data_IF_481038346446
#
_entry.id   IF_481038346446
#
_cell.length_a   1.000
_cell.length_b   1.000
_cell.length_c   1.000
_cell.angle_alpha   90.00
_cell.angle_beta   90.00
_cell.angle_gamma   90.00
#
_symmetry.space_group_name_H-M   'P 1'
#
loop_
_entity.id
_entity.type
_entity.pdbx_description
1 polymer ?
#
# COMPACT_ATOMS: atom_id res chain seq x y z
N UNK A 1 10.71 -13.33 -25.00
CA UNK A 1 10.44 -13.84 -26.55
C UNK A 1 10.75 -15.30 -26.81
N UNK A 2 9.38 -15.44 -26.79
CA UNK A 2 9.19 -17.48 -27.37
C UNK A 2 9.93 -17.77 -28.73
N UNK A 3 11.10 -18.45 -28.62
CA UNK A 3 11.49 -18.94 -30.22
C UNK A 3 11.26 -19.82 -30.80
N UNK A 4 10.82 -20.55 -30.28
CA UNK A 4 10.26 -22.08 -30.65
C UNK A 4 10.47 -22.33 -32.02
N UNK A 5 9.69 -21.58 -33.20
CA UNK A 5 9.95 -21.63 -34.76
C UNK A 5 11.30 -21.00 -35.00
N UNK A 6 11.96 -20.16 -34.64
CA UNK A 6 13.40 -20.12 -35.30
C UNK A 6 14.34 -21.15 -34.63
N UNK A 7 14.07 -21.37 -33.35
CA UNK A 7 15.32 -22.84 -32.70
C UNK A 7 15.33 -23.36 -33.89
N UNK A 8 13.37 -24.11 -33.67
CA UNK A 8 13.72 -25.68 -34.81
C UNK A 8 14.15 -25.09 -36.49
N UNK A 9 13.97 -24.45 -36.80
CA UNK A 9 14.71 -24.17 -37.96
C UNK A 9 15.87 -24.23 -38.09
N UNK A 10 16.53 -23.56 -36.88
CA UNK A 10 18.15 -23.87 -36.97
C UNK A 10 19.05 -25.10 -36.36
N UNK A 11 17.83 -25.64 -35.85
CA UNK A 11 18.23 -26.76 -34.95
C UNK A 11 18.06 -28.15 -36.20
N UNK A 12 17.12 -27.77 -37.00
CA UNK A 12 16.50 -28.84 -37.48
C UNK A 12 15.55 -29.95 -37.14
N UNK A 13 14.96 -29.29 -35.99
CA UNK A 13 14.31 -30.54 -35.34
C UNK A 13 12.74 -30.25 -35.01
N UNK A 14 11.64 -30.90 -34.92
CA UNK A 14 10.72 -30.55 -34.45
C UNK A 14 10.22 -30.08 -33.52
N UNK A 15 9.18 -29.09 -33.81
CA UNK A 15 8.47 -28.77 -32.65
C UNK A 15 8.16 -29.01 -31.56
N UNK A 16 7.60 -30.69 -31.30
CA UNK A 16 7.23 -31.53 -29.83
C UNK A 16 8.58 -32.44 -29.71
N UNK A 17 9.75 -31.98 -30.65
CA UNK A 17 10.89 -32.70 -30.11
C UNK A 17 11.46 -31.35 -28.73
N UNK A 18 11.59 -30.20 -29.66
CA UNK A 18 11.89 -28.72 -28.73
C UNK A 18 11.07 -28.59 -27.12
N UNK A 19 9.59 -28.59 -27.74
CA UNK A 19 8.76 -28.92 -26.37
C UNK A 19 9.20 -30.35 -25.32
N UNK A 20 9.25 -31.38 -25.82
CA UNK A 20 10.29 -32.04 -25.17
C UNK A 20 11.31 -31.52 -23.94
N UNK A 21 12.48 -31.75 -25.05
CA UNK A 21 13.48 -30.86 -24.20
C UNK A 21 13.49 -29.88 -23.38
N UNK A 22 12.50 -28.85 -23.06
CA UNK A 22 12.34 -27.86 -22.90
C UNK A 22 11.58 -28.36 -21.29
N UNK A 23 10.87 -29.30 -21.64
CA UNK A 23 10.34 -30.12 -20.44
C UNK A 23 10.84 -30.81 -19.64
N UNK A 24 12.51 -31.23 -20.03
CA UNK A 24 13.10 -31.57 -19.63
C UNK A 24 14.19 -30.35 -18.24
N UNK A 25 14.27 -29.40 -19.03
CA UNK A 25 15.27 -28.26 -18.73
C UNK A 25 14.31 -27.46 -17.48
N UNK A 26 12.87 -27.23 -18.19
CA UNK A 26 12.44 -26.97 -17.21
C UNK A 26 12.11 -27.25 -15.53
N UNK A 27 12.69 -28.50 -15.50
CA UNK A 27 13.02 -29.24 -14.25
C UNK A 27 14.25 -29.17 -13.62
N UNK A 28 14.98 -28.28 -14.25
CA UNK A 28 16.31 -27.93 -13.43
C UNK A 28 16.24 -26.56 -12.56
N UNK A 29 16.83 -26.71 -11.90
CA UNK A 29 16.54 -25.30 -10.97
C UNK A 29 17.74 -24.40 -11.77
N UNK A 30 17.32 -23.09 -12.02
CA UNK A 30 18.02 -21.84 -12.52
C UNK A 30 18.91 -21.67 -12.15
N UNK A 31 18.25 -21.03 -10.37
CA UNK A 31 19.24 -20.91 -9.11
C UNK A 31 18.88 -21.79 -7.61
N UNK A 32 20.00 -22.75 -7.70
CA UNK A 32 19.86 -23.72 -6.87
C UNK A 32 19.81 -22.98 -5.30
N UNK A 33 21.22 -21.87 -5.58
CA UNK A 33 21.00 -21.46 -4.20
C UNK A 33 20.28 -20.51 -3.72
N UNK A 34 19.12 -20.56 -4.20
CA UNK A 34 17.82 -20.17 -3.28
C UNK A 34 17.42 -21.04 -2.98
N UNK A 35 17.59 -22.17 -2.72
CA UNK A 35 17.57 -23.74 -1.61
C UNK A 35 17.88 -23.38 -0.30
N UNK A 36 18.85 -22.79 -0.74
CA UNK A 36 19.59 -23.22 0.78
C UNK A 36 19.79 -21.21 1.34
N UNK A 37 19.72 -20.46 0.49
CA UNK A 37 18.92 -19.27 1.53
C UNK A 37 17.88 -18.66 1.97
N UNK A 38 17.22 -18.97 3.12
CA UNK A 38 16.16 -18.15 3.46
C UNK A 38 16.17 -16.94 3.43
N UNK A 39 16.16 -16.03 2.14
CA UNK A 39 15.98 -14.79 1.63
C UNK A 39 14.54 -14.47 2.24
N UNK A 40 14.15 -14.26 3.48
CA UNK A 40 12.99 -13.91 4.30
C UNK A 40 13.01 -12.58 4.26
N UNK A 41 12.03 -11.71 3.43
CA UNK A 41 11.42 -10.29 3.76
C UNK A 41 11.35 -10.00 5.15
N UNK A 42 12.05 -8.62 5.56
CA UNK A 42 11.34 -8.88 7.03
C UNK A 42 10.34 -8.27 6.81
N UNK A 43 9.73 -9.19 8.26
CA UNK A 43 8.19 -8.73 7.81
C UNK A 43 7.72 -7.22 8.84
N UNK A 44 7.06 -7.19 7.95
CA UNK A 44 6.24 -5.62 8.23
C UNK A 44 5.74 -5.64 9.27
N UNK A 45 5.92 -4.64 10.77
CA UNK A 45 4.70 -4.45 11.46
C UNK A 45 4.40 -3.32 11.28
N UNK A 46 3.07 -2.75 11.21
CA UNK A 46 2.14 -2.30 11.26
C UNK A 46 2.05 -1.49 12.48
N UNK A 47 2.09 -0.11 12.21
CA UNK A 47 1.65 0.31 12.84
C UNK A 47 -0.05 1.11 13.50
N UNK A 48 -0.85 0.46 12.86
CA UNK A 48 -2.23 0.54 12.83
C UNK A 48 -3.26 -0.46 12.54
N UNK A 49 -3.94 -1.38 13.12
CA UNK A 49 -4.91 -2.31 13.26
C UNK A 49 -6.26 -1.70 12.49
N UNK A 50 -6.76 -1.90 11.99
CA UNK A 50 -8.37 -1.69 11.47
C UNK A 50 -9.22 -3.10 11.34
N UNK A 51 -9.96 -2.89 11.57
CA UNK A 51 -11.31 -4.26 11.79
C UNK A 51 -12.31 -3.63 12.05
N UNK A 52 -13.19 -4.56 11.45
CA UNK A 52 -14.82 -4.35 11.79
C UNK A 52 -15.35 -4.90 12.96
N UNK A 53 -15.93 -3.65 13.60
CA UNK A 53 -16.62 -4.25 14.76
C UNK A 53 -17.85 -4.55 14.77
N UNK A 54 -18.44 -6.12 14.69
CA UNK A 54 -20.40 -6.38 14.45
C UNK A 54 -20.74 -5.69 15.65
N UNK A 55 -20.23 -5.12 16.57
CA UNK A 55 -21.22 -4.78 17.68
C UNK A 55 -21.63 -3.21 16.97
N UNK A 56 -20.65 -2.42 16.73
CA UNK A 56 -20.63 -0.79 16.46
C UNK A 56 -21.22 -0.95 15.14
N UNK A 57 -20.85 -2.08 14.14
CA UNK A 57 -21.37 -1.53 12.56
C UNK A 57 -20.54 -0.92 11.95
N UNK A 58 -19.30 -0.48 12.68
CA UNK A 58 -18.21 0.09 11.99
C UNK A 58 -16.49 -0.54 12.03
N UNK A 59 -15.94 0.19 11.29
CA UNK A 59 -14.38 0.25 11.06
C UNK A 59 -13.82 0.68 12.10
N UNK A 60 -13.23 0.24 13.05
CA UNK A 60 -12.55 0.50 14.49
C UNK A 60 -11.14 0.53 13.94
N UNK A 61 -10.57 1.63 14.56
CA UNK A 61 -8.70 1.84 14.43
C UNK A 61 -7.79 1.53 16.06
N UNK A 62 -7.06 0.64 15.99
CA UNK A 62 -6.36 0.35 17.03
C UNK A 62 -5.18 0.52 16.75
N UNK A 63 -4.59 1.89 17.41
CA UNK A 63 -2.95 2.26 17.05
C UNK A 63 -2.11 0.59 17.60
N UNK A 64 -1.33 0.28 16.65
CA UNK A 64 -0.66 -1.11 17.56
C UNK A 64 0.73 -0.25 18.01
N UNK A 65 0.78 -0.08 19.18
CA UNK A 65 1.43 0.61 19.58
C UNK A 65 2.97 0.58 19.41
N UNK A 66 3.47 1.65 19.40
CA UNK A 66 4.77 1.86 19.32
C UNK A 66 5.70 1.41 20.16
N UNK A 67 6.48 0.52 20.14
CA UNK A 67 7.54 0.03 21.29
C UNK A 67 8.05 1.10 22.48
N UNK A 68 7.91 2.34 22.03
CA UNK A 68 7.56 3.47 23.15
C UNK A 68 7.14 3.21 24.92
N UNK A 69 7.55 2.89 25.16
CA UNK A 69 6.99 2.77 26.99
C UNK A 69 6.14 4.25 26.78
N UNK A 70 4.98 4.11 28.21
CA UNK A 70 4.38 5.33 28.41
C UNK A 70 5.63 6.24 28.91
N UNK A 71 5.59 7.31 28.67
CA UNK A 71 6.81 8.24 28.97
C UNK A 71 5.83 9.38 30.27
N UNK A 72 6.79 8.98 31.37
CA UNK A 72 6.05 9.70 33.01
C UNK A 72 7.22 10.48 32.83
N UNK A 73 7.27 11.47 34.07
CA UNK A 73 8.02 12.54 34.46
C UNK A 73 8.16 12.10 36.10
N UNK A 74 9.28 11.54 36.40
CA UNK A 74 9.68 10.88 37.37
C UNK A 74 9.41 11.91 38.36
N UNK A 75 8.22 10.86 39.84
CA UNK A 75 8.15 11.94 41.06
C UNK A 75 9.30 12.60 41.78
N UNK A 76 10.29 12.30 41.65
CA UNK A 76 11.49 12.60 42.57
C UNK A 76 11.56 13.60 42.09
N UNK A 77 11.78 14.45 40.64
CA UNK A 77 12.15 15.56 40.31
C UNK A 77 10.83 17.01 40.50
N UNK A 78 9.74 16.06 40.73
CA UNK A 78 8.50 16.47 40.82
C UNK A 78 8.55 17.11 42.30
N UNK A 79 8.57 16.53 43.13
CA UNK A 79 9.05 16.78 44.48
C UNK A 79 10.00 17.89 44.59
N UNK A 80 11.47 17.30 43.82
CA UNK A 80 12.26 18.56 44.22
C UNK A 80 12.25 19.69 44.33
N UNK A 81 11.56 20.56 43.07
CA UNK A 81 10.67 21.44 42.59
C UNK A 81 9.86 21.98 43.28
N UNK A 82 8.84 21.01 44.23
CA UNK A 82 7.76 21.27 44.93
C UNK A 82 8.23 21.80 46.56
N UNK A 83 9.28 21.03 46.68
CA UNK A 83 10.07 21.73 48.32
C UNK A 83 10.83 22.33 48.39
N UNK A 84 11.25 22.98 47.02
CA UNK A 84 12.24 24.21 46.87
C UNK A 84 13.47 23.89 47.13
N UNK A 85 14.08 22.54 47.23
CA UNK A 85 15.59 21.97 47.91
C UNK A 85 16.48 22.89 46.62
N UNK A 86 17.61 22.89 47.16
CA UNK A 86 18.68 23.22 46.37
C UNK A 86 18.56 24.64 46.33
N UNK A 87 19.74 24.79 45.36
CA UNK A 87 20.57 26.41 44.50
C UNK A 87 19.53 26.88 43.90
N UNK A 88 19.27 28.23 43.54
CA UNK A 88 18.46 29.08 42.20
C UNK A 88 18.70 28.32 41.08
N UNK A 89 19.56 28.10 41.11
CA UNK A 89 20.62 27.98 39.51
C UNK A 89 20.02 26.30 39.26
N UNK A 90 20.22 25.39 39.84
CA UNK A 90 19.89 24.06 39.73
C UNK A 90 18.52 24.31 39.73
N UNK A 91 17.50 24.79 40.61
CA UNK A 91 15.67 24.52 40.43
C UNK A 91 15.50 25.12 38.90
N UNK A 92 15.94 26.17 38.61
CA UNK A 92 15.85 26.49 37.18
C UNK A 92 16.40 25.96 35.95
N UNK A 93 17.38 25.22 36.22
CA UNK A 93 17.60 23.90 35.45
C UNK A 93 16.90 22.16 35.47
N UNK A 94 16.24 22.44 36.54
CA UNK A 94 15.38 21.25 36.54
C UNK A 94 14.10 21.80 36.71
N UNK A 95 13.31 23.06 36.49
CA UNK A 95 11.83 23.12 35.88
C UNK A 95 12.30 23.63 34.59
N UNK A 96 12.99 23.78 34.13
CA UNK A 96 13.43 23.68 32.27
C UNK A 96 13.40 21.99 31.64
N UNK A 97 14.05 21.49 32.79
CA UNK A 97 14.62 20.36 31.87
C UNK A 97 12.79 19.42 32.30
N UNK A 98 11.94 19.71 33.38
CA UNK A 98 10.69 19.20 33.60
C UNK A 98 10.07 20.04 32.31
N UNK A 99 10.07 21.10 32.15
CA UNK A 99 9.10 21.57 31.31
C UNK A 99 9.28 21.11 29.80
N UNK A 100 10.59 20.83 29.33
CA UNK A 100 11.20 20.51 28.00
C UNK A 100 10.70 18.79 27.75
N UNK A 101 10.50 18.21 29.17
CA UNK A 101 10.13 16.98 29.16
C UNK A 101 8.43 16.66 28.93
N UNK A 102 7.80 17.48 29.79
CA UNK A 102 6.23 17.62 29.50
C UNK A 102 6.08 17.93 27.84
N UNK A 103 6.64 18.82 27.39
CA UNK A 103 6.64 19.29 26.06
C UNK A 103 6.81 18.04 25.12
N UNK A 104 7.67 17.34 25.42
CA UNK A 104 8.07 15.65 24.32
C UNK A 104 7.17 14.98 24.93
N UNK A 105 6.60 14.49 26.04
CA UNK A 105 5.44 13.86 26.01
C UNK A 105 4.25 13.90 24.86
N UNK A 106 3.73 15.66 25.29
CA UNK A 106 2.58 16.37 24.77
C UNK A 106 2.95 16.03 23.56
N UNK A 107 3.83 16.19 22.90
CA UNK A 107 4.27 16.18 21.46
C UNK A 107 4.40 15.21 20.87
N UNK A 108 4.49 13.92 21.43
CA UNK A 108 4.47 12.56 21.09
C UNK A 108 2.69 11.87 20.74
N UNK A 109 1.86 12.52 22.02
CA UNK A 109 0.91 12.31 22.06
C UNK A 109 0.17 12.93 20.94
N UNK A 110 0.39 14.29 20.87
CA UNK A 110 -0.49 15.07 19.23
C UNK A 110 -0.16 14.25 18.29
N UNK A 111 0.94 13.80 18.04
CA UNK A 111 1.66 12.80 16.86
C UNK A 111 0.61 11.37 16.93
N UNK A 112 0.56 10.62 17.69
CA UNK A 112 -0.26 9.51 17.96
C UNK A 112 -1.80 10.03 17.62
N UNK A 113 -2.29 11.11 18.39
CA UNK A 113 -3.49 11.64 17.56
C UNK A 113 -3.66 12.40 16.31
N UNK A 114 -2.50 12.74 15.50
CA UNK A 114 -2.89 13.29 14.64
C UNK A 114 -2.91 11.99 13.78
N UNK A 115 -2.33 11.44 13.91
CA UNK A 115 -1.53 10.01 13.10
C UNK A 115 -3.46 9.36 13.03
N UNK A 116 -4.15 8.62 14.63
CA UNK A 116 -5.13 8.32 14.38
C UNK A 116 -6.29 9.09 13.74
N UNK A 117 -6.18 10.50 13.76
CA UNK A 117 -7.14 11.49 12.97
C UNK A 117 -7.44 11.10 11.25
N UNK A 118 -6.09 11.41 10.60
CA UNK A 118 -5.75 10.85 9.56
C UNK A 118 -6.45 9.31 9.11
N UNK A 119 -5.97 8.63 9.94
CA UNK A 119 -6.39 6.79 9.38
C UNK A 119 -7.86 7.05 9.99
N UNK A 120 -8.70 7.58 10.69
CA UNK A 120 -9.90 7.40 10.75
C UNK A 120 -10.65 8.40 9.21
N UNK A 121 -10.48 8.95 8.69
CA UNK A 121 -10.66 9.75 7.90
C UNK A 121 -10.31 8.94 6.25
N UNK A 122 -9.15 8.68 6.35
CA UNK A 122 -9.19 7.56 5.45
C UNK A 122 -10.03 6.62 5.65
N UNK A 123 -10.26 6.09 6.56
CA UNK A 123 -11.30 4.33 6.35
C UNK A 123 -12.44 5.17 6.34
N UNK A 124 -13.29 6.39 6.44
CA UNK A 124 -14.67 6.68 6.14
C UNK A 124 -14.38 7.05 4.84
N UNK A 125 -13.67 7.25 3.56
CA UNK A 125 -13.44 7.73 2.69
C UNK A 125 -12.73 6.56 1.93
N UNK A 126 -12.78 5.60 1.82
CA UNK A 126 -12.53 4.37 1.75
C UNK A 126 -13.21 3.48 2.00
N UNK A 127 -14.58 3.52 2.59
CA UNK A 127 -15.23 2.37 3.24
C UNK A 127 -15.60 1.10 1.92
N UNK A 128 -15.88 1.30 0.50
CA UNK A 128 -15.70 0.59 -0.67
C UNK A 128 -14.99 -0.29 -0.45
N UNK A 129 -13.43 0.05 -0.48
CA UNK A 129 -12.46 -0.84 -0.55
C UNK A 129 -12.16 -1.66 0.50
N UNK A 130 -12.72 -1.39 1.83
CA UNK A 130 -12.61 -1.93 2.67
C UNK A 130 -13.02 -3.34 2.35
N UNK A 131 -14.69 -2.90 2.74
CA UNK A 131 -15.85 -4.27 2.14
C UNK A 131 -15.92 -5.02 0.82
N UNK A 132 -15.43 -4.50 -0.21
CA UNK A 132 -15.73 -4.88 -1.63
C UNK A 132 -13.87 -5.08 -1.93
N UNK A 133 -13.27 -4.34 -1.93
CA UNK A 133 -11.59 -4.28 -1.92
C UNK A 133 -10.62 -3.69 -3.12
N UNK A 134 -9.94 -4.01 -3.29
CA UNK A 134 -8.55 -3.12 -3.93
C UNK A 134 -8.98 -2.31 -5.41
N UNK A 135 -10.36 -3.08 -6.17
CA UNK A 135 -10.99 -2.65 -7.58
C UNK A 135 -11.78 -1.03 -6.70
N UNK A 136 -12.21 -1.27 -5.59
CA UNK A 136 -13.01 0.34 -5.19
C UNK A 136 -12.54 1.20 -4.58
N UNK A 137 -11.15 1.31 -4.65
CA UNK A 137 -10.17 2.23 -4.07
C UNK A 137 -10.73 3.70 -4.77
N UNK A 138 -11.11 4.55 -3.93
CA UNK A 138 -11.68 6.12 -4.43
C UNK A 138 -10.33 7.18 -4.69
N UNK A 139 -10.52 8.15 -5.16
CA UNK A 139 -9.40 8.92 -5.43
C UNK A 139 -9.39 9.84 -4.44
N UNK A 140 -8.55 10.08 -3.35
CA UNK A 140 -8.50 10.68 -1.81
C UNK A 140 -7.61 11.73 -2.19
N UNK A 141 -7.44 12.75 -2.78
CA UNK A 141 -6.36 14.09 -2.63
C UNK A 141 -5.78 14.50 -0.52
N UNK A 142 -4.49 14.10 -0.68
CA UNK A 142 -4.03 15.40 0.49
C UNK A 142 -4.55 16.40 1.11
N UNK A 143 -5.15 16.70 0.23
CA UNK A 143 -5.85 18.66 0.40
C UNK A 143 -6.96 17.90 0.89
N UNK A 144 -8.19 17.32 0.87
CA UNK A 144 -9.01 17.42 1.06
C UNK A 144 -9.10 16.61 2.80
N UNK A 145 -8.43 15.48 2.87
CA UNK A 145 -7.90 15.27 4.14
C UNK A 145 -7.07 16.36 5.22
N UNK A 146 -6.22 17.13 4.52
CA UNK A 146 -5.92 17.93 5.68
C UNK A 146 -6.94 19.53 5.74
N UNK A 147 -7.53 19.64 5.03
CA UNK A 147 -9.04 20.98 5.28
C UNK A 147 -9.64 20.37 6.20
N UNK A 148 -10.29 18.91 6.01
CA UNK A 148 -10.83 18.57 6.58
C UNK A 148 -10.67 18.42 8.35
N UNK A 149 -9.65 17.85 8.54
CA UNK A 149 -8.56 17.88 9.47
C UNK A 149 -8.02 19.55 10.42
N UNK A 150 -8.34 20.34 9.33
CA UNK A 150 -7.42 21.76 9.57
C UNK A 150 -6.14 21.52 10.12
N UNK A 151 -5.52 21.31 9.31
CA UNK A 151 -3.94 20.95 9.52
C UNK A 151 -3.38 21.16 8.16
N UNK A 152 -2.14 21.27 8.31
CA UNK A 152 -1.46 21.36 6.58
C UNK A 152 -1.33 20.55 5.92
N UNK A 153 -1.17 20.33 4.78
CA UNK A 153 -1.16 19.00 3.69
C UNK A 153 0.35 18.88 4.11
N UNK A 154 1.27 19.11 4.42
CA UNK A 154 2.81 19.00 4.39
C UNK A 154 2.50 17.88 5.93
N UNK A 155 1.40 18.10 6.69
CA UNK A 155 1.41 17.42 8.14
C UNK A 155 0.67 15.98 7.60
N UNK A 156 0.09 16.05 6.74
CA UNK A 156 -0.69 15.04 6.77
C UNK A 156 0.10 14.33 5.69
N UNK A 157 0.85 14.13 4.36
CA UNK A 157 2.03 13.92 3.52
C UNK A 157 3.06 13.08 4.92
N UNK A 158 3.71 13.85 5.88
CA UNK A 158 4.46 13.32 6.81
C UNK A 158 4.27 12.42 7.77
N UNK A 159 2.61 12.71 8.41
CA UNK A 159 2.45 11.78 8.90
C UNK A 159 2.11 10.30 8.59
N UNK A 160 1.53 10.04 7.26
CA UNK A 160 1.55 9.44 6.48
C UNK A 160 2.46 8.28 5.95
N UNK A 161 4.13 8.96 5.80
CA UNK A 161 4.96 8.50 5.26
C UNK A 161 5.55 7.46 6.02
N UNK A 162 5.93 6.36 5.82
CA UNK A 162 6.45 4.94 6.20
C UNK A 162 6.39 4.71 7.46
N UNK A 163 4.00 4.97 7.52
CA UNK A 163 3.17 4.22 7.91
C UNK A 163 2.51 2.77 7.40
N UNK A 164 2.47 2.10 7.93
CA UNK A 164 2.09 0.99 7.51
C UNK A 164 0.13 0.69 8.51
N UNK A 165 -0.76 -0.07 7.66
CA UNK A 165 -2.15 -0.47 8.65
C UNK A 165 -2.00 -1.76 8.02
N UNK A 166 -2.80 -2.18 9.26
CA UNK A 166 -3.28 -4.01 9.08
C UNK A 166 -4.30 -3.72 8.52
N UNK A 167 -4.90 -4.48 7.86
CA UNK A 167 -6.24 -4.09 7.14
C UNK A 167 -6.89 -5.91 7.31
N UNK A 168 -8.82 -6.05 7.18
CA UNK A 168 -9.03 -7.10 7.26
C UNK A 168 -8.90 -8.06 5.92
N UNK A 169 -8.13 -7.22 4.85
CA UNK A 169 -7.47 -7.77 3.43
C UNK A 169 -6.35 -7.61 3.52
N UNK A 170 -5.23 -7.58 4.60
CA UNK A 170 -3.65 -7.66 4.46
C UNK A 170 -3.06 -5.97 5.08
N UNK A 171 -2.01 -6.37 4.80
CA UNK A 171 -0.60 -5.07 5.23
C UNK A 171 -0.67 -4.25 4.03
N UNK A 172 -0.98 -2.85 4.05
CA UNK A 172 -0.80 -1.99 3.15
C UNK A 172 0.08 -0.76 4.16
N UNK A 173 0.51 -0.17 2.89
CA UNK A 173 1.23 1.58 3.34
C UNK A 173 0.53 2.84 3.16
N UNK A 174 -0.29 3.41 4.02
CA UNK A 174 -0.94 4.54 4.47
C UNK A 174 -1.11 5.30 3.36
N UNK A 175 -0.12 6.02 2.60
CA UNK A 175 0.24 7.17 1.79
C UNK A 175 -0.45 5.84 0.40
N UNK A 176 -0.69 4.68 0.72
CA UNK A 176 -1.51 3.95 -0.85
C UNK A 176 -2.91 4.50 -1.28
N UNK A 177 -3.82 5.13 -0.33
CA UNK A 177 -5.18 5.27 -0.15
C UNK A 177 -4.92 6.94 -0.63
N UNK A 178 -3.76 7.59 -0.63
CA UNK A 178 -3.65 8.87 -1.05
C UNK A 178 -3.36 8.90 -2.45
N UNK A 179 -4.61 8.33 -3.60
CA UNK A 179 -4.28 8.18 -4.77
C UNK A 179 -5.28 9.52 -5.81
N UNK A 180 -4.77 10.26 -6.37
CA UNK A 180 -5.14 10.64 -7.88
C UNK A 180 -6.34 9.59 -8.83
N UNK A 181 -7.39 10.03 -9.07
CA UNK A 181 -7.65 9.26 -10.15
C UNK A 181 -8.46 9.78 -11.35
N UNK A 182 -9.63 9.16 -12.00
CA UNK A 182 -10.52 9.55 -12.82
C UNK A 182 -11.89 9.32 -13.00
N UNK A 183 -13.04 10.05 -13.16
CA UNK A 183 -13.65 9.59 -13.09
C UNK A 183 -14.69 8.74 -14.12
N UNK A 184 -15.47 8.19 -13.61
CA UNK A 184 -15.74 6.65 -14.58
C UNK A 184 -17.34 7.54 -15.55
N UNK A 185 -17.81 6.98 -16.58
CA UNK A 185 -18.50 7.81 -17.17
C UNK A 185 -19.91 7.62 -16.67
N UNK A 186 -19.99 6.75 -15.71
CA UNK A 186 -21.42 6.68 -14.75
C UNK A 186 -20.89 7.61 -12.94
N UNK A 187 -20.06 8.69 -13.59
CA UNK A 187 -19.97 9.87 -12.32
C UNK A 187 -19.30 8.92 -11.01
N UNK A 188 -18.41 7.95 -10.86
CA UNK A 188 -17.99 7.27 -10.00
C UNK A 188 -16.86 7.39 -10.13
N UNK A 189 -16.05 8.08 -8.85
CA UNK A 189 -14.57 8.67 -9.13
C UNK A 189 -14.05 7.12 -8.49
N UNK A 190 -13.05 6.82 -9.41
CA UNK A 190 -11.96 5.89 -9.49
C UNK A 190 -10.19 5.85 -9.36
N UNK A 191 -9.62 5.66 -8.44
CA UNK A 191 -8.22 5.47 -8.39
C UNK A 191 -7.55 5.30 -9.54
N UNK A 192 -6.32 5.59 -9.77
CA UNK A 192 -5.53 4.89 -10.66
C UNK A 192 -5.14 3.64 -10.18
N UNK A 193 -4.96 3.26 -8.85
CA UNK A 193 -4.42 1.94 -8.55
C UNK A 193 -5.80 1.08 -8.36
N UNK A 194 -6.63 1.56 -8.42
CA UNK A 194 -8.10 0.36 -8.60
C UNK A 194 -8.10 0.28 -10.36
N UNK A 195 -7.83 0.64 -11.06
CA UNK A 195 -7.67 0.88 -12.76
C UNK A 195 -6.57 -0.09 -13.04
N UNK A 196 -5.52 -0.48 -12.13
CA UNK A 196 -4.62 -1.27 -12.40
C UNK A 196 -4.85 -2.69 -11.83
N UNK A 197 -5.73 -2.68 -10.56
CA UNK A 197 -6.16 -3.85 -10.23
C UNK A 197 -7.41 -4.46 -11.13
N UNK A 198 -8.11 -3.66 -11.45
CA UNK A 198 -9.38 -4.20 -12.46
C UNK A 198 -8.66 -4.78 -14.06
N UNK A 199 -7.54 -4.12 -14.40
CA UNK A 199 -6.56 -4.29 -15.16
C UNK A 199 -5.89 -5.84 -14.87
N UNK A 200 -5.50 -6.16 -13.81
CA UNK A 200 -5.28 -7.58 -13.89
C UNK A 200 -5.94 -8.22 -13.33
N UNK A 201 -7.61 -8.52 -12.97
CA UNK A 201 -8.54 -9.22 -13.09
C UNK A 201 -8.97 -9.72 -14.25
N UNK A 202 -9.11 -8.28 -15.67
CA UNK A 202 -9.24 -8.55 -16.95
C UNK A 202 -8.45 -9.85 -17.74
N UNK A 203 -6.96 -9.19 -17.11
CA UNK A 203 -5.78 -10.24 -18.13
C UNK A 203 -5.83 -11.86 -17.07
N UNK A 204 -6.01 -11.76 -15.77
CA UNK A 204 -6.00 -12.91 -14.97
C UNK A 204 -7.48 -13.68 -15.55
N UNK A 205 -8.16 -13.65 -16.38
CA UNK A 205 -9.21 -14.12 -16.35
C UNK A 205 -9.05 -14.23 -17.70
N UNK A 206 -8.50 -13.93 -18.93
CA UNK A 206 -8.51 -13.79 -20.48
C UNK A 206 -8.00 -15.47 -20.84
N UNK A 207 -8.54 -16.02 -22.16
CA UNK A 207 -8.09 -16.96 -23.00
C UNK A 207 -6.86 -17.15 -22.82
N UNK A 208 -5.82 -17.83 -21.99
CA UNK A 208 -4.19 -17.85 -23.12
C UNK A 208 -4.30 -18.56 -23.84
N UNK A 209 -5.25 -19.06 -25.03
CA UNK A 209 -5.21 -19.79 -26.20
C UNK A 209 -5.24 -17.82 -27.18
N UNK A 210 -6.22 -17.43 -26.53
CA UNK A 210 -6.54 -15.63 -27.08
C UNK A 210 -6.46 -14.92 -26.23
N UNK A 211 -5.28 -14.36 -25.90
CA UNK A 211 -4.68 -13.14 -25.23
C UNK A 211 -5.12 -11.85 -25.60
N UNK A 212 -5.69 -11.25 -25.04
CA UNK A 212 -6.62 -10.20 -25.29
C UNK A 212 -5.70 -8.88 -25.49
N UNK A 213 -5.91 -8.21 -26.89
CA UNK A 213 -4.65 -7.23 -27.23
C UNK A 213 -5.06 -5.69 -26.48
N UNK A 214 -4.27 -5.03 -26.83
CA UNK A 214 -4.46 -3.46 -25.60
C UNK A 214 -5.42 -2.79 -26.36
N UNK A 215 -6.27 -2.93 -27.23
CA UNK A 215 -7.42 -2.29 -27.88
C UNK A 215 -8.71 -3.02 -27.51
N UNK A 216 -8.84 -4.56 -26.84
CA UNK A 216 -9.74 -5.83 -26.27
C UNK A 216 -9.78 -5.54 -24.89
N UNK A 217 -8.97 -4.97 -24.65
CA UNK A 217 -8.26 -4.73 -23.03
C UNK A 217 -9.28 -3.16 -22.65
N UNK A 218 -9.23 -2.51 -23.44
CA UNK A 218 -9.80 -1.04 -23.47
C UNK A 218 -11.03 -1.07 -23.61
N UNK A 219 -12.12 -1.74 -24.58
CA UNK A 219 -13.45 -2.13 -24.75
C UNK A 219 -13.56 -2.68 -23.53
N UNK A 220 -13.20 -4.13 -23.19
CA UNK A 220 -13.83 -4.23 -21.53
C UNK A 220 -13.69 -3.33 -20.56
N UNK A 221 -12.78 -2.47 -20.55
CA UNK A 221 -12.88 -1.33 -19.48
C UNK A 221 -13.35 -0.51 -19.63
N UNK A 222 -14.28 0.03 -20.84
CA UNK A 222 -15.92 0.89 -21.56
C UNK A 222 -16.70 -0.06 -21.35
N UNK A 223 -16.67 -0.86 -20.97
CA UNK A 223 -17.97 -2.04 -21.28
C UNK A 223 -18.13 -1.85 -19.31
N UNK A 224 -17.15 -1.52 -18.70
CA UNK A 224 -17.38 -1.49 -17.09
C UNK A 224 -17.08 -0.02 -16.75
N UNK A 225 -17.55 1.04 -17.54
CA UNK A 225 -17.56 2.74 -17.27
C UNK A 225 -16.40 3.17 -17.53
N UNK A 226 -15.16 2.42 -17.65
CA UNK A 226 -13.64 3.26 -18.12
C UNK A 226 -13.10 3.26 -19.08
N UNK A 227 -13.62 4.84 -19.11
CA UNK A 227 -13.20 5.21 -20.81
C UNK A 227 -11.51 5.73 -20.25
N UNK A 228 -10.85 5.02 -21.10
CA UNK A 228 -9.11 4.84 -21.15
C UNK A 228 -8.66 4.63 -22.34
N UNK A 229 -7.51 5.67 -22.87
CA UNK A 229 -7.01 5.33 -24.06
C UNK A 229 -6.26 3.99 -24.19
N UNK A 230 -5.71 3.63 -25.29
CA UNK A 230 -4.91 2.76 -25.38
C UNK A 230 -3.51 2.51 -25.41
N UNK A 231 -2.80 4.37 -24.89
CA UNK A 231 -1.48 4.45 -24.72
C UNK A 231 -1.74 3.83 -22.79
N UNK A 232 -2.57 4.35 -22.32
CA UNK A 232 -2.56 4.64 -21.07
C UNK A 232 -2.46 3.22 -20.44
N UNK A 233 -3.36 2.07 -20.85
CA UNK A 233 -3.63 0.60 -20.43
C UNK A 233 -1.94 0.20 -20.93
N UNK A 234 -1.51 0.64 -22.03
CA UNK A 234 -0.31 0.14 -22.37
C UNK A 234 0.88 0.56 -21.56
N UNK A 235 0.78 1.76 -21.17
CA UNK A 235 1.69 1.98 -19.96
C UNK A 235 1.38 1.37 -18.69
N UNK A 236 0.14 1.11 -18.05
CA UNK A 236 -0.03 0.57 -17.34
C UNK A 236 0.19 -0.85 -17.02
N UNK A 237 -0.05 -1.68 -17.97
CA UNK A 237 0.56 -2.90 -18.69
C UNK A 237 2.14 -3.28 -18.27
N UNK A 238 3.09 -2.09 -18.34
CA UNK A 238 4.28 -2.35 -18.59
C UNK A 238 4.89 -1.87 -16.97
N UNK A 239 3.81 -0.57 -16.46
CA UNK A 239 4.36 -0.50 -15.07
C UNK A 239 4.08 -1.86 -14.06
N UNK A 240 2.96 -2.92 -14.69
CA UNK A 240 2.78 -4.44 -13.99
C UNK A 240 3.23 -5.07 -14.70
N UNK A 241 4.57 -5.18 -15.26
CA UNK A 241 5.35 -6.33 -15.73
C UNK A 241 4.59 -7.28 -16.39
N UNK A 242 3.40 -6.71 -17.02
CA UNK A 242 3.07 -7.93 -17.45
C UNK A 242 3.11 -7.96 -19.75
N UNK A 243 3.64 -9.50 -20.19
CA UNK A 243 4.14 -8.93 -21.02
C UNK A 243 2.88 -8.67 -22.35
N UNK A 244 3.11 -8.29 -23.78
CA UNK A 244 1.78 -8.19 -24.81
C UNK A 244 1.34 -9.61 -24.91
N UNK A 245 0.22 -8.99 -25.66
CA UNK A 245 -0.54 -10.62 -26.30
C UNK A 245 -0.09 -11.62 -27.03
N UNK A 246 0.66 -10.93 -27.82
CA UNK A 246 1.36 -12.11 -28.85
C UNK A 246 2.49 -12.95 -27.62
N UNK A 247 3.15 -12.52 -26.47
CA UNK A 247 4.34 -13.19 -25.54
C UNK A 247 3.10 -13.78 -24.73
N UNK A 248 2.02 -13.29 -24.38
CA UNK A 248 0.95 -14.21 -23.47
C UNK A 248 0.30 -15.78 -23.96
N UNK A 249 -0.17 -15.80 -25.16
CA UNK A 249 -0.42 -16.73 -25.93
C UNK A 249 0.10 -18.14 -25.95
N UNK A 250 -0.55 -19.01 -25.62
CA UNK A 250 0.11 -20.16 -24.71
C UNK A 250 -0.46 -21.16 -26.01
N UNK A 251 0.27 -22.04 -26.53
CA UNK A 251 0.00 -23.25 -27.69
C UNK A 251 0.41 -24.64 -27.12
#
# INVERSE_FOLDING_TARGET
MNRYPQISKKLGRSIDDLKAAVRRLSRLHPHPGKQIGIDEAPPITPDALIYFDEETGKYEIEMMNDPAPNLYISGLWRRYLKEKQGDKKTREFLANNVRNARWLIESIEQRKSTIMRVIRQVVDAQRDFFEKGPEFLRPLPMIQVADQLGIHVATVSRAVSEKWIQTPRGVYPLRRFFSGGTTSSEGEDMSWDAVKEKLKVIINEEDKNNPLDDHEIVEKLAAQGLTLARRTVAKYRKILNIPTARQRKAY
#
